data_IF_800286386474
#
_entry.id   IF_800286386474
#
_cell.length_a   1.000
_cell.length_b   1.000
_cell.length_c   1.000
_cell.angle_alpha   90.00
_cell.angle_beta   90.00
_cell.angle_gamma   90.00
#
_symmetry.space_group_name_H-M   'P 1'
#
loop_
_entity.id
_entity.type
_entity.pdbx_description
1 polymer ?
#
# COMPACT_ATOMS: atom_id res chain seq x y z
N UNK A 1 -14.30 2.42 9.73
CA UNK A 1 -13.52 2.19 8.56
C UNK A 1 -13.57 1.56 7.50
N UNK A 2 -12.42 1.98 6.40
CA UNK A 2 -13.18 0.88 5.40
C UNK A 2 -12.18 -0.48 5.22
N UNK A 3 -12.28 -1.82 4.87
CA UNK A 3 -11.58 -3.09 5.29
C UNK A 3 -11.30 -2.89 3.61
N UNK A 4 -10.42 -4.30 3.97
CA UNK A 4 -9.39 -5.29 2.43
C UNK A 4 -10.78 -6.26 1.99
N UNK A 5 -10.82 -7.47 1.25
CA UNK A 5 -11.26 -8.03 0.93
C UNK A 5 -10.86 -9.67 1.69
N UNK A 6 -10.11 -9.37 2.61
CA UNK A 6 -10.39 -10.33 3.80
C UNK A 6 -10.80 -9.93 4.97
N UNK A 7 -11.68 -8.22 5.02
CA UNK A 7 -12.09 -7.87 6.23
C UNK A 7 -11.50 -7.17 7.31
N UNK A 8 -10.22 -7.49 6.80
CA UNK A 8 -8.96 -6.37 7.63
C UNK A 8 -9.35 -4.88 7.38
N UNK A 9 -9.68 -4.26 8.94
CA UNK A 9 -9.69 -2.68 8.49
C UNK A 9 -8.29 -2.00 8.11
N UNK A 10 -8.40 -1.30 7.26
CA UNK A 10 -7.38 -0.17 6.86
C UNK A 10 -7.36 0.98 7.37
N UNK A 11 -6.27 1.51 7.96
CA UNK A 11 -5.96 2.71 8.33
C UNK A 11 -5.84 4.24 7.38
N UNK A 12 -7.22 4.32 6.46
CA UNK A 12 -6.59 5.10 5.29
C UNK A 12 -8.76 5.49 4.87
N UNK A 13 -8.67 6.89 3.93
CA UNK A 13 -9.75 6.98 3.52
C UNK A 13 -10.67 5.90 2.93
N UNK A 14 -12.06 6.14 2.09
CA UNK A 14 -12.45 5.18 1.69
C UNK A 14 -12.47 4.95 0.35
N UNK A 15 -11.55 5.85 -0.63
CA UNK A 15 -11.13 6.33 -1.69
C UNK A 15 -9.78 5.62 -1.95
N UNK A 16 -8.83 6.05 -0.71
CA UNK A 16 -7.44 5.19 -0.51
C UNK A 16 -7.84 3.61 -0.87
N UNK A 17 -8.73 3.31 -0.01
CA UNK A 17 -9.02 1.95 0.21
C UNK A 17 -9.23 1.21 -1.09
N UNK A 18 -10.40 2.13 -1.68
CA UNK A 18 -11.11 1.46 -2.93
C UNK A 18 -9.72 1.05 -3.88
N UNK A 19 -9.01 2.34 -4.34
CA UNK A 19 -8.12 1.91 -5.56
C UNK A 19 -6.78 1.14 -4.22
N UNK A 20 -6.44 0.50 -3.50
CA UNK A 20 -6.07 -0.33 -2.86
C UNK A 20 -6.31 -1.96 -2.63
N UNK A 21 -7.89 -2.35 -2.57
CA UNK A 21 -8.24 -2.97 -3.12
C UNK A 21 -8.03 -3.57 -4.15
N UNK A 22 -8.49 -2.71 -5.32
CA UNK A 22 -8.54 -2.79 -6.79
C UNK A 22 -6.66 -3.38 -7.14
N UNK A 23 -6.06 -2.60 -6.79
CA UNK A 23 -4.11 -2.63 -6.76
C UNK A 23 -3.62 -4.47 -6.34
N UNK A 24 -4.39 -4.52 -4.87
CA UNK A 24 -4.36 -6.34 -4.76
C UNK A 24 -4.91 -7.03 -5.55
N UNK A 25 -6.28 -6.82 -6.47
CA UNK A 25 -6.87 -7.71 -6.74
C UNK A 25 -6.12 -7.70 -8.19
N UNK A 26 -5.87 -7.05 -8.86
CA UNK A 26 -4.80 -7.09 -9.99
C UNK A 26 -3.67 -7.90 -9.68
N UNK A 27 -3.10 -7.51 -8.70
CA UNK A 27 -1.94 -7.96 -8.12
C UNK A 27 -1.65 -9.76 -8.48
N UNK A 28 -3.49 -10.03 -7.27
CA UNK A 28 -3.29 -11.19 -7.42
C UNK A 28 -3.81 -12.22 -8.68
N UNK A 29 -3.99 -11.58 -9.93
CA UNK A 29 -4.40 -11.63 -11.24
C UNK A 29 -3.49 -12.00 -12.24
N UNK A 30 -1.94 -11.20 -11.96
CA UNK A 30 -0.45 -11.11 -11.98
C UNK A 30 -1.09 -9.95 -13.94
N UNK A 31 -1.82 -8.52 -13.00
CA UNK A 31 -2.03 -8.05 -14.21
C UNK A 31 -1.24 -6.52 -14.19
N UNK A 32 -0.25 -6.23 -15.15
CA UNK A 32 0.07 -4.94 -15.10
C UNK A 32 -0.46 -3.60 -14.85
N UNK A 33 -1.75 -3.81 -14.60
CA UNK A 33 -2.15 -2.54 -14.30
C UNK A 33 -1.62 -2.12 -13.17
N UNK A 34 -1.51 -3.60 -11.88
CA UNK A 34 -1.32 -3.61 -10.47
C UNK A 34 -0.85 -2.09 -9.86
N UNK A 35 0.70 -1.51 -9.84
CA UNK A 35 0.85 -0.54 -9.52
C UNK A 35 0.41 0.98 -9.87
N UNK A 36 -0.19 0.95 -11.27
CA UNK A 36 -1.25 1.83 -10.90
C UNK A 36 -2.08 2.48 -9.95
N UNK A 37 -2.97 1.55 -10.02
CA UNK A 37 -3.90 1.79 -8.70
C UNK A 37 -3.19 1.78 -7.52
N UNK A 38 -2.32 0.90 -7.48
CA UNK A 38 -1.78 1.12 -5.59
C UNK A 38 -1.12 2.76 -5.83
N UNK A 39 -0.04 2.75 -6.44
CA UNK A 39 0.03 4.53 -6.94
C UNK A 39 -1.33 5.36 -6.37
N UNK A 40 -2.40 5.21 -7.14
CA UNK A 40 -3.59 6.22 -6.88
C UNK A 40 -4.05 5.89 -5.25
N UNK A 41 -4.04 4.88 -4.75
CA UNK A 41 -4.48 4.83 -3.23
C UNK A 41 -3.39 5.71 -2.65
N UNK A 42 -1.62 5.54 -2.71
CA UNK A 42 -1.13 6.46 -1.65
C UNK A 42 -1.28 8.18 -2.12
N UNK A 43 -1.81 8.62 -3.45
CA UNK A 43 -1.68 9.16 -3.97
C UNK A 43 -3.09 10.28 -3.56
N UNK A 44 -4.18 9.37 -3.28
CA UNK A 44 -5.19 9.38 -2.06
C UNK A 44 -5.25 9.55 -0.50
N UNK A 45 -4.57 9.17 -0.08
CA UNK A 45 -4.06 9.37 1.29
C UNK A 45 -2.39 8.86 1.40
N UNK A 46 -1.64 10.39 1.09
CA UNK A 46 -0.19 10.31 1.21
C UNK A 46 0.18 9.91 3.02
N UNK A 47 -0.55 9.41 3.74
CA UNK A 47 -0.32 8.41 5.03
C UNK A 47 -0.60 7.42 5.34
N UNK A 48 -1.42 6.79 3.83
CA UNK A 48 -1.61 5.40 4.18
C UNK A 48 -0.16 4.53 4.20
N UNK A 49 0.42 4.29 5.19
CA UNK A 49 1.51 3.14 5.61
C UNK A 49 1.62 2.27 4.85
N UNK A 50 0.08 1.29 5.15
CA UNK A 50 0.26 -0.24 4.30
C UNK A 50 0.73 0.27 2.42
N UNK A 51 -0.30 1.52 2.16
CA UNK A 51 -0.31 1.37 0.69
C UNK A 51 1.24 1.62 0.53
N UNK A 52 2.44 2.51 1.10
CA UNK A 52 3.29 2.84 0.93
C UNK A 52 4.09 1.70 0.73
N UNK A 53 3.69 0.51 1.82
CA UNK A 53 4.78 -0.39 1.76
C UNK A 53 4.17 -1.60 0.71
N UNK A 54 3.25 -1.58 0.13
CA UNK A 54 2.96 -2.56 -0.79
C UNK A 54 3.53 -1.73 -2.11
N UNK A 55 3.54 -0.29 -1.88
CA UNK A 55 4.25 0.00 -3.62
C UNK A 55 5.83 -0.26 -3.47
N UNK A 56 6.49 0.13 -2.02
CA UNK A 56 7.61 -0.24 -1.98
C UNK A 56 8.05 -1.58 -2.20
N UNK A 57 6.98 -2.69 -2.03
CA UNK A 57 7.69 -4.50 -1.92
C UNK A 57 7.47 -4.19 -3.96
N UNK A 58 6.60 -3.86 -4.38
CA UNK A 58 6.12 -4.05 -6.17
C UNK A 58 7.40 -3.16 -6.30
N UNK A 59 7.75 -2.39 -6.48
CA UNK A 59 8.87 -1.64 -6.63
C UNK A 59 10.17 -2.42 -6.54
N UNK A 60 10.60 -2.67 -5.60
CA UNK A 60 11.98 -4.30 -5.39
C UNK A 60 11.36 -5.16 -6.18
N UNK A 61 10.34 -5.91 -6.34
CA UNK A 61 10.27 -7.08 -7.29
C UNK A 61 10.21 -7.10 -8.75
N UNK A 62 9.99 -5.50 -9.04
CA UNK A 62 10.57 -4.66 -10.69
C UNK A 62 11.73 -4.27 -10.65
N UNK A 63 13.01 -4.23 -9.90
CA UNK A 63 13.88 -4.10 -9.79
C UNK A 63 14.03 -2.35 -9.40
N UNK A 64 13.03 -1.27 -9.39
CA UNK A 64 13.39 -0.30 -9.07
C UNK A 64 13.28 0.50 -7.61
N UNK A 65 14.80 -0.27 -7.11
CA UNK A 65 14.95 -0.10 -5.69
C UNK A 65 15.20 1.50 -5.07
N UNK A 66 15.32 2.42 -5.69
CA UNK A 66 15.03 3.91 -5.68
C UNK A 66 13.61 4.49 -5.85
N UNK A 67 12.78 3.56 -6.34
CA UNK A 67 11.41 4.31 -5.96
C UNK A 67 10.79 3.14 -5.15
N UNK A 68 11.14 1.67 -4.57
CA UNK A 68 11.17 1.12 -3.33
C UNK A 68 11.77 1.71 -2.01
N UNK A 69 12.97 2.79 -2.07
CA UNK A 69 13.64 3.19 -1.10
C UNK A 69 12.43 4.14 -0.19
N UNK A 70 12.18 5.17 -1.28
CA UNK A 70 11.03 6.25 -0.76
C UNK A 70 10.02 5.94 -0.46
N UNK A 71 9.27 4.83 -1.07
CA UNK A 71 7.89 4.25 -0.52
C UNK A 71 8.06 3.82 0.60
N UNK A 72 9.47 2.56 1.13
CA UNK A 72 9.66 2.53 2.22
C UNK A 72 9.79 3.22 3.23
N UNK A 73 10.25 4.78 2.82
CA UNK A 73 10.92 5.57 3.96
C UNK A 73 9.36 6.58 4.32
N UNK A 74 8.47 6.53 3.60
CA UNK A 74 7.17 6.84 3.67
C UNK A 74 6.57 5.99 4.40
N UNK A 75 6.62 4.46 4.19
CA UNK A 75 5.47 3.80 5.15
C UNK A 75 6.00 3.98 6.57
N UNK A 76 7.16 3.61 6.89
CA UNK A 76 8.09 3.79 8.46
C UNK A 76 7.46 5.45 9.26
N UNK A 77 7.48 6.75 8.39
CA UNK A 77 7.08 8.01 8.46
C UNK A 77 5.78 8.08 9.19
N UNK A 78 4.70 6.96 8.70
CA UNK A 78 3.26 7.01 8.98
C UNK A 78 2.82 5.85 9.59
N UNK A 79 3.62 5.14 10.40
CA UNK A 79 3.26 4.07 11.05
C UNK A 79 2.45 4.11 11.97
N UNK A 80 2.46 5.40 13.22
CA UNK A 80 2.06 6.35 14.08
C UNK A 80 0.36 5.97 13.90
N UNK A 81 -0.18 6.39 12.60
CA UNK A 81 -1.61 5.93 12.15
C UNK A 81 -1.61 4.35 11.80
N UNK A 82 -0.61 3.54 11.76
CA UNK A 82 -1.09 2.34 11.60
C UNK A 82 -1.18 0.88 12.50
N UNK A 83 -2.51 0.33 12.16
CA UNK A 83 -2.90 -0.65 13.47
C UNK A 83 -1.71 -1.59 13.28
N UNK A 84 -1.44 -2.60 14.36
CA UNK A 84 -0.60 -3.25 14.52
C UNK A 84 -0.30 -4.60 12.94
N UNK A 85 -1.26 -4.49 12.98
CA UNK A 85 -0.97 -5.43 11.36
C UNK A 85 -0.43 -5.09 10.54
N UNK A 86 -1.12 -3.51 10.36
CA UNK A 86 -0.22 -2.86 8.89
C UNK A 86 1.04 -2.38 9.59
N UNK A 87 1.34 -2.22 10.68
CA UNK A 87 2.82 -2.01 11.11
C UNK A 87 4.14 -3.22 11.13
N UNK A 88 3.32 -4.53 11.03
CA UNK A 88 3.77 -5.55 11.05
C UNK A 88 4.50 -6.06 9.39
N UNK A 89 3.51 -5.38 8.55
CA UNK A 89 3.90 -4.97 7.32
C UNK A 89 5.05 -4.15 6.34
N UNK A 90 5.16 -3.06 7.31
CA UNK A 90 5.93 -2.08 7.41
C UNK A 90 7.81 -2.89 7.51
N UNK A 91 7.75 -3.64 8.88
CA UNK A 91 8.95 -4.03 9.14
C UNK A 91 9.23 -4.99 9.20
N UNK A 92 8.84 -5.96 8.04
CA UNK A 92 8.98 -7.56 7.44
C UNK A 92 9.68 -7.23 6.72
#
# INVERSE_FOLDING_TARGET
MPQDRAGNLLSTSAEAAASYRAGIERVLRLDAGATAELETAVRLDPTFALGHATVALLAAEYGDRAHANVHLHLAERNTARASARERSAVHA
#
